data_IF_979311786420
#
_entry.id   IF_979311786420
#
_cell.length_a   1.000
_cell.length_b   1.000
_cell.length_c   1.000
_cell.angle_alpha   90.00
_cell.angle_beta   90.00
_cell.angle_gamma   90.00
#
_symmetry.space_group_name_H-M   'P 1'
#
loop_
_entity.id
_entity.type
_entity.pdbx_description
1 polymer ?
#
# COMPACT_ATOMS: atom_id res chain seq x y z
N UNK A 1 57.14 -49.19 -26.01
CA UNK A 1 55.58 -49.92 -25.23
C UNK A 1 56.67 -51.49 -24.63
N UNK A 2 55.38 -51.56 -23.66
CA UNK A 2 55.91 -53.25 -23.60
C UNK A 2 54.62 -53.86 -24.10
N UNK A 3 54.92 -55.09 -24.80
CA UNK A 3 53.87 -56.10 -25.55
C UNK A 3 53.40 -56.43 -24.59
N UNK A 4 51.79 -56.66 -25.66
CA UNK A 4 50.84 -57.40 -24.33
C UNK A 4 50.84 -58.85 -24.75
N UNK A 5 50.13 -59.59 -23.42
CA UNK A 5 50.63 -60.59 -23.54
C UNK A 5 49.05 -61.29 -24.36
N UNK A 6 49.60 -62.60 -25.00
CA UNK A 6 48.57 -63.15 -25.90
C UNK A 6 46.95 -63.42 -25.38
N UNK A 7 47.20 -63.58 -24.05
CA UNK A 7 46.03 -63.42 -23.21
C UNK A 7 44.43 -62.25 -22.85
N UNK A 8 46.00 -61.28 -23.12
CA UNK A 8 45.28 -60.05 -22.76
C UNK A 8 44.45 -59.50 -24.48
N UNK A 9 45.45 -59.98 -25.32
CA UNK A 9 44.83 -59.81 -26.72
C UNK A 9 43.74 -60.30 -26.92
N UNK A 10 43.53 -61.54 -26.81
CA UNK A 10 42.89 -62.15 -26.83
C UNK A 10 41.55 -62.06 -26.75
N UNK A 11 41.26 -61.67 -25.20
CA UNK A 11 40.49 -61.14 -23.99
C UNK A 11 40.15 -59.23 -25.07
N UNK A 12 41.00 -58.97 -25.45
CA UNK A 12 40.91 -57.16 -26.26
C UNK A 12 39.82 -57.33 -27.24
N UNK A 13 40.22 -58.36 -28.46
CA UNK A 13 39.70 -58.69 -29.43
C UNK A 13 38.05 -59.15 -29.20
N UNK A 14 37.84 -60.36 -28.37
CA UNK A 14 36.79 -60.93 -27.99
C UNK A 14 35.81 -59.98 -27.19
N UNK A 15 36.33 -58.69 -26.75
CA UNK A 15 35.58 -57.61 -26.27
C UNK A 15 35.05 -56.70 -27.20
N UNK A 16 36.34 -56.11 -27.95
CA UNK A 16 35.67 -55.57 -29.54
C UNK A 16 34.82 -56.25 -30.51
N UNK A 17 34.91 -57.11 -30.65
CA UNK A 17 33.68 -57.95 -31.04
C UNK A 17 32.52 -57.52 -30.54
N UNK A 18 32.68 -57.99 -29.41
CA UNK A 18 31.19 -57.93 -28.79
C UNK A 18 30.84 -56.71 -28.18
N UNK A 19 32.01 -55.63 -28.24
CA UNK A 19 31.02 -54.25 -28.46
C UNK A 19 30.75 -53.82 -30.09
N UNK A 20 31.03 -54.19 -31.50
CA UNK A 20 31.05 -54.49 -32.72
C UNK A 20 29.26 -54.76 -32.50
N UNK A 21 28.98 -55.82 -32.32
CA UNK A 21 27.58 -56.65 -32.20
C UNK A 21 26.57 -55.94 -31.49
N UNK A 22 27.19 -55.25 -29.89
CA UNK A 22 25.87 -54.43 -29.68
C UNK A 22 25.72 -52.86 -29.88
N UNK A 23 26.67 -52.64 -31.28
CA UNK A 23 26.62 -50.98 -31.58
C UNK A 23 25.83 -51.71 -33.41
N UNK A 24 25.68 -52.95 -34.06
CA UNK A 24 24.97 -52.92 -34.46
C UNK A 24 23.49 -53.33 -34.05
N UNK A 25 23.52 -53.69 -32.58
CA UNK A 25 21.96 -54.12 -31.81
C UNK A 25 21.37 -52.40 -31.74
N UNK A 26 22.17 -51.76 -32.14
CA UNK A 26 21.83 -50.18 -31.47
C UNK A 26 22.23 -49.33 -30.31
N UNK A 27 22.96 -49.81 -29.58
CA UNK A 27 23.51 -49.33 -28.59
C UNK A 27 23.98 -48.24 -28.57
N UNK A 28 24.81 -47.08 -27.66
CA UNK A 28 25.79 -46.28 -28.01
C UNK A 28 26.72 -47.21 -27.76
N UNK A 29 27.82 -46.26 -28.29
CA UNK A 29 29.45 -46.84 -28.51
C UNK A 29 29.80 -47.09 -27.51
N UNK A 30 29.93 -46.23 -26.34
CA UNK A 30 30.43 -46.14 -25.15
C UNK A 30 29.89 -46.69 -24.50
N UNK A 31 28.27 -46.83 -24.14
CA UNK A 31 27.61 -47.97 -23.89
C UNK A 31 27.87 -49.40 -23.47
N UNK A 32 28.10 -49.82 -25.29
CA UNK A 32 28.98 -51.08 -25.82
C UNK A 32 29.75 -51.34 -25.40
N UNK A 33 30.69 -50.54 -25.51
CA UNK A 33 32.50 -50.44 -24.84
C UNK A 33 32.19 -50.90 -23.11
N UNK A 34 31.44 -50.09 -22.81
CA UNK A 34 31.00 -50.13 -21.01
C UNK A 34 30.67 -51.72 -20.81
N UNK A 35 29.88 -51.71 -21.40
CA UNK A 35 29.35 -53.43 -20.67
C UNK A 35 30.11 -54.65 -21.66
N UNK A 36 30.87 -54.44 -22.84
CA UNK A 36 31.55 -55.24 -22.91
C UNK A 36 32.90 -55.52 -22.31
N UNK A 37 34.01 -54.41 -22.14
CA UNK A 37 34.75 -54.08 -21.46
C UNK A 37 34.48 -55.14 -19.65
N UNK A 38 33.57 -54.13 -19.17
CA UNK A 38 32.96 -54.87 -17.48
C UNK A 38 32.71 -56.59 -17.96
N UNK A 39 32.26 -56.81 -18.56
CA UNK A 39 32.14 -58.42 -19.10
C UNK A 39 33.24 -59.44 -19.39
N UNK A 40 33.85 -58.75 -19.96
CA UNK A 40 35.16 -59.31 -19.82
C UNK A 40 36.39 -59.18 -19.01
N UNK A 41 36.20 -58.20 -18.12
CA UNK A 41 36.83 -57.94 -16.63
C UNK A 41 38.62 -56.77 -17.34
N UNK A 42 38.76 -55.94 -18.29
CA UNK A 42 39.29 -55.48 -19.23
C UNK A 42 40.22 -54.42 -18.17
N UNK A 43 41.54 -54.45 -17.45
CA UNK A 43 42.13 -53.59 -16.75
C UNK A 43 42.15 -52.04 -17.61
N UNK A 44 41.91 -51.03 -16.26
CA UNK A 44 42.09 -49.97 -16.78
C UNK A 44 43.20 -48.97 -18.13
N UNK A 45 44.18 -49.89 -17.73
CA UNK A 45 45.18 -49.15 -18.77
C UNK A 45 45.26 -49.72 -20.13
N UNK A 46 44.20 -50.88 -20.31
CA UNK A 46 43.95 -51.48 -21.67
C UNK A 46 42.50 -50.66 -22.73
N UNK A 47 41.89 -50.06 -22.03
CA UNK A 47 40.54 -49.41 -22.06
C UNK A 47 41.23 -48.25 -23.32
N UNK A 48 41.81 -47.77 -23.50
CA UNK A 48 42.19 -46.67 -24.73
C UNK A 48 42.75 -47.29 -25.99
N UNK A 49 43.63 -48.56 -25.36
CA UNK A 49 43.90 -49.38 -26.72
C UNK A 49 42.43 -49.73 -27.16
N UNK A 50 41.40 -50.44 -26.16
CA UNK A 50 40.33 -50.94 -26.45
C UNK A 50 39.40 -49.68 -27.30
N UNK A 51 39.48 -48.46 -27.25
CA UNK A 51 38.18 -47.66 -27.93
C UNK A 51 39.16 -47.15 -28.81
N UNK A 52 40.66 -46.94 -29.12
CA UNK A 52 40.90 -46.78 -30.27
C UNK A 52 41.11 -47.75 -31.29
N UNK A 53 41.12 -48.75 -30.73
CA UNK A 53 41.14 -50.01 -31.63
C UNK A 53 39.73 -50.32 -32.54
N UNK A 54 38.47 -50.05 -31.79
CA UNK A 54 37.46 -49.92 -32.19
C UNK A 54 36.84 -49.01 -33.05
N UNK A 55 37.23 -47.60 -32.37
CA UNK A 55 36.91 -46.51 -33.38
C UNK A 55 37.83 -46.22 -34.83
N UNK A 56 39.09 -47.27 -35.10
CA UNK A 56 40.08 -47.06 -36.21
C UNK A 56 39.04 -48.08 -37.10
N UNK A 57 38.76 -49.06 -35.96
CA UNK A 57 37.95 -50.29 -36.92
C UNK A 57 36.68 -49.92 -37.52
N UNK A 58 35.68 -49.02 -36.61
CA UNK A 58 34.69 -48.71 -37.30
C UNK A 58 34.48 -47.98 -38.52
N UNK A 59 35.67 -46.56 -38.32
CA UNK A 59 36.20 -45.38 -39.59
C UNK A 59 36.80 -46.69 -40.59
N UNK A 60 37.31 -47.26 -40.34
CA UNK A 60 38.16 -48.29 -41.79
C UNK A 60 36.67 -48.74 -42.24
N UNK A 61 35.67 -49.39 -41.44
CA UNK A 61 34.32 -50.00 -41.95
C UNK A 61 33.68 -49.17 -42.43
N UNK A 62 33.86 -47.83 -42.38
CA UNK A 62 32.61 -47.47 -43.03
C UNK A 62 33.28 -46.50 -44.34
N UNK A 63 34.63 -45.94 -44.37
CA UNK A 63 35.27 -45.77 -46.06
C UNK A 63 35.40 -46.88 -46.42
N UNK A 64 35.14 -48.32 -46.14
CA UNK A 64 35.87 -49.41 -47.22
C UNK A 64 34.40 -49.58 -47.70
N UNK A 65 33.24 -50.08 -46.76
CA UNK A 65 31.63 -50.98 -47.01
C UNK A 65 30.86 -49.50 -47.51
N UNK A 66 31.06 -48.59 -47.73
CA UNK A 66 30.21 -46.92 -48.19
C UNK A 66 30.19 -47.22 -49.60
N UNK A 67 28.79 -47.31 -50.51
CA UNK A 67 28.64 -47.37 -51.53
C UNK A 67 28.66 -46.12 -52.06
N UNK A 68 28.25 -45.21 -51.49
CA UNK A 68 28.22 -43.93 -52.22
C UNK A 68 29.44 -42.91 -51.13
N UNK A 69 29.43 -41.99 -52.14
CA UNK A 69 30.85 -40.80 -51.18
C UNK A 69 29.99 -40.23 -50.03
N UNK A 70 28.84 -39.78 -50.05
CA UNK A 70 28.12 -39.49 -49.12
C UNK A 70 27.72 -40.03 -47.71
N UNK A 71 27.58 -41.97 -48.28
CA UNK A 71 27.54 -42.46 -47.10
C UNK A 71 29.14 -42.83 -46.45
N UNK A 72 30.28 -42.72 -47.01
CA UNK A 72 31.69 -42.46 -46.62
C UNK A 72 31.66 -41.18 -45.66
N UNK A 73 30.87 -40.37 -45.93
CA UNK A 73 31.05 -39.26 -45.46
C UNK A 73 30.10 -38.79 -44.10
N UNK A 74 29.03 -40.06 -43.81
CA UNK A 74 27.85 -39.91 -43.03
C UNK A 74 28.54 -39.94 -41.60
N UNK A 75 28.16 -38.82 -40.63
CA UNK A 75 28.43 -38.48 -39.36
C UNK A 75 28.06 -39.93 -38.84
N UNK A 76 29.02 -40.62 -37.66
CA UNK A 76 29.07 -41.78 -37.16
C UNK A 76 29.56 -41.36 -35.38
N UNK A 77 28.86 -41.51 -34.52
CA UNK A 77 29.27 -41.71 -33.04
C UNK A 77 30.51 -42.51 -33.07
N UNK A 78 31.27 -42.06 -32.50
CA UNK A 78 32.62 -42.10 -32.22
C UNK A 78 32.99 -42.88 -30.15
N UNK A 79 33.42 -44.17 -30.02
CA UNK A 79 33.60 -43.63 -28.32
C UNK A 79 34.64 -43.07 -28.35
N UNK A 80 34.16 -42.68 -26.86
CA UNK A 80 35.09 -41.72 -25.85
C UNK A 80 36.06 -42.04 -24.98
N UNK A 81 37.24 -42.04 -24.74
CA UNK A 81 38.20 -43.20 -24.06
C UNK A 81 37.94 -42.34 -22.19
N UNK A 82 37.42 -41.03 -22.13
CA UNK A 82 37.74 -40.93 -20.95
C UNK A 82 36.27 -41.03 -20.53
N UNK A 83 35.14 -40.92 -20.90
CA UNK A 83 33.88 -41.69 -20.74
C UNK A 83 33.58 -43.04 -20.10
N UNK A 84 34.24 -43.49 -20.90
CA UNK A 84 34.46 -44.99 -20.95
C UNK A 84 35.07 -45.45 -19.39
N UNK A 85 36.17 -44.47 -19.74
CA UNK A 85 36.99 -44.71 -18.27
C UNK A 85 36.32 -44.68 -16.93
N UNK A 86 35.78 -42.93 -16.83
CA UNK A 86 34.94 -42.50 -15.60
C UNK A 86 33.53 -43.55 -15.27
N UNK A 87 33.23 -44.12 -16.35
CA UNK A 87 32.09 -44.82 -16.39
C UNK A 87 32.47 -46.26 -15.22
N UNK A 88 33.26 -46.69 -15.90
CA UNK A 88 33.83 -48.16 -15.47
C UNK A 88 34.60 -48.15 -14.12
N UNK A 89 35.93 -47.09 -13.99
CA UNK A 89 36.88 -47.15 -12.76
C UNK A 89 36.41 -45.26 -12.38
N UNK A 90 35.59 -45.00 -11.98
CA UNK A 90 35.66 -43.48 -11.46
C UNK A 90 36.37 -43.41 -10.13
N UNK A 91 36.76 -42.64 -9.80
CA UNK A 91 38.19 -41.97 -9.56
C UNK A 91 37.57 -41.89 -7.73
N UNK A 92 36.42 -41.78 -7.49
CA UNK A 92 35.80 -41.65 -6.25
C UNK A 92 34.73 -42.93 -6.29
N UNK A 93 35.22 -43.55 -5.50
CA UNK A 93 33.97 -45.46 -5.19
C UNK A 93 33.16 -44.55 -3.65
N UNK A 94 31.99 -44.37 -4.46
CA UNK A 94 30.91 -43.57 -3.68
C UNK A 94 31.24 -44.67 -2.49
N UNK A 95 31.08 -43.78 -0.76
CA UNK A 95 30.66 -44.68 -0.17
C UNK A 95 29.29 -45.09 0.07
N UNK A 96 28.87 -46.40 0.96
CA UNK A 96 28.11 -47.22 0.85
C UNK A 96 27.01 -46.36 1.62
N UNK A 97 27.63 -45.02 2.54
CA UNK A 97 26.73 -43.69 3.20
C UNK A 97 25.99 -43.04 1.41
N UNK A 98 27.22 -42.29 0.90
CA UNK A 98 26.44 -41.48 -0.08
C UNK A 98 25.49 -42.30 -1.30
N UNK A 99 25.80 -43.55 -1.21
CA UNK A 99 24.66 -44.51 -2.21
C UNK A 99 23.84 -44.93 -1.60
N UNK A 100 23.64 -44.51 -0.33
CA UNK A 100 22.11 -44.62 0.28
C UNK A 100 21.72 -42.80 0.13
N UNK A 101 22.34 -42.39 0.53
CA UNK A 101 21.84 -40.50 0.11
C UNK A 101 21.42 -40.37 -1.78
N UNK A 102 21.52 -40.97 -2.24
CA UNK A 102 21.63 -41.19 -3.74
C UNK A 102 20.18 -41.92 -4.17
N UNK A 103 19.98 -43.05 -3.36
CA UNK A 103 18.83 -44.07 -4.00
C UNK A 103 17.63 -42.84 -3.97
N UNK A 104 17.29 -42.65 -5.42
CA UNK A 104 15.93 -41.86 -5.35
C UNK A 104 14.90 -42.19 -4.75
N UNK A 105 14.33 -43.30 -4.57
CA UNK A 105 13.68 -43.84 -3.14
C UNK A 105 14.03 -43.67 -1.87
N UNK A 106 13.33 -42.00 -1.22
CA UNK A 106 13.60 -42.04 -0.14
C UNK A 106 13.77 -43.26 1.05
N UNK A 107 13.74 -43.29 1.95
CA UNK A 107 13.46 -44.84 2.76
C UNK A 107 12.22 -44.24 4.17
N UNK A 108 11.78 -43.54 3.67
CA UNK A 108 10.59 -42.90 4.34
C UNK A 108 9.09 -43.34 3.38
N UNK A 109 9.55 -43.89 2.55
CA UNK A 109 8.32 -44.24 1.29
C UNK A 109 8.27 -45.95 1.67
N UNK A 110 9.22 -46.52 2.39
CA UNK A 110 9.00 -47.95 2.84
C UNK A 110 8.24 -47.84 4.18
N UNK A 111 8.06 -47.25 4.77
CA UNK A 111 7.43 -46.71 6.37
C UNK A 111 6.10 -46.31 5.95
N UNK A 112 4.95 -46.79 6.51
CA UNK A 112 3.43 -46.48 6.72
C UNK A 112 3.40 -44.83 6.95
N UNK A 113 2.48 -44.44 6.46
CA UNK A 113 2.02 -42.82 6.23
C UNK A 113 1.72 -42.79 7.91
N UNK A 114 0.90 -43.55 8.91
CA UNK A 114 1.09 -43.47 10.22
C UNK A 114 2.27 -42.82 10.97
N UNK A 115 3.20 -43.99 10.40
CA UNK A 115 4.93 -43.90 11.46
C UNK A 115 5.22 -42.10 10.77
N UNK A 116 4.87 -42.10 9.68
CA UNK A 116 5.80 -40.82 9.11
C UNK A 116 5.61 -39.43 9.91
N UNK A 117 3.79 -39.35 9.77
CA UNK A 117 3.70 -37.93 10.40
C UNK A 117 3.64 -37.91 12.26
N UNK A 118 4.16 -39.17 13.21
CA UNK A 118 4.69 -39.28 14.18
C UNK A 118 6.30 -39.05 14.55
N UNK A 119 7.07 -39.31 13.78
CA UNK A 119 8.56 -39.15 13.59
C UNK A 119 8.88 -37.61 13.28
N UNK A 120 8.15 -37.35 12.20
CA UNK A 120 8.32 -35.82 11.95
C UNK A 120 7.96 -34.97 13.14
N UNK A 121 6.72 -35.33 13.09
CA UNK A 121 6.49 -34.07 15.21
C UNK A 121 7.77 -34.27 16.19
N UNK A 122 8.21 -35.59 15.99
CA UNK A 122 8.84 -35.77 16.99
C UNK A 122 9.87 -35.31 16.67
N UNK A 123 10.28 -35.64 15.39
CA UNK A 123 11.55 -34.41 14.86
C UNK A 123 11.93 -33.06 14.82
N UNK A 124 10.52 -32.32 14.79
CA UNK A 124 10.35 -31.30 14.70
C UNK A 124 10.42 -30.66 16.58
N UNK A 125 9.85 -31.28 17.42
CA UNK A 125 10.13 -31.20 18.90
C UNK A 125 11.33 -31.25 19.35
N UNK A 126 12.28 -32.50 18.77
CA UNK A 126 13.14 -32.44 19.18
C UNK A 126 14.89 -31.56 18.58
N UNK A 127 14.24 -30.52 17.82
CA UNK A 127 14.90 -29.56 16.78
C UNK A 127 14.44 -28.15 17.53
N UNK A 128 13.03 -28.13 18.03
CA UNK A 128 12.32 -27.00 18.98
C UNK A 128 13.17 -26.73 20.21
N UNK A 129 13.27 -28.52 20.80
CA UNK A 129 14.15 -28.42 21.95
C UNK A 129 15.10 -28.20 22.34
N UNK A 130 15.99 -28.63 20.89
CA UNK A 130 17.52 -28.52 20.88
C UNK A 130 17.96 -27.67 20.47
N UNK A 131 17.28 -26.34 19.64
CA UNK A 131 17.32 -24.74 19.70
C UNK A 131 17.56 -24.53 20.75
N UNK A 132 19.05 -24.32 21.47
CA UNK A 132 19.72 -23.79 22.43
C UNK A 132 18.80 -22.10 22.19
N UNK A 133 18.34 -21.68 23.34
CA UNK A 133 18.45 -20.35 23.32
C UNK A 133 19.90 -19.89 22.28
N UNK A 134 19.57 -19.40 21.76
CA UNK A 134 20.85 -18.25 21.36
C UNK A 134 20.29 -16.94 22.08
N UNK A 135 21.26 -16.27 22.95
CA UNK A 135 21.00 -15.79 23.74
C UNK A 135 20.70 -14.11 22.80
N UNK A 136 19.37 -13.49 23.09
CA UNK A 136 18.66 -13.03 22.14
C UNK A 136 19.83 -12.07 22.02
N UNK A 137 19.55 -11.74 20.54
CA UNK A 137 20.78 -10.45 20.19
C UNK A 137 20.19 -9.30 20.90
N UNK A 138 21.54 -8.67 21.79
CA UNK A 138 21.44 -7.28 22.15
C UNK A 138 20.51 -6.23 21.15
N UNK A 139 19.41 -6.15 20.72
CA UNK A 139 18.62 -5.81 19.51
C UNK A 139 18.87 -4.13 19.99
N UNK A 140 20.06 -3.15 20.31
CA UNK A 140 19.69 -1.97 20.02
C UNK A 140 19.15 -1.50 19.17
N UNK A 141 18.15 -1.06 18.87
CA UNK A 141 17.37 -0.66 18.10
C UNK A 141 17.65 0.07 17.48
N UNK A 142 18.20 0.61 16.31
CA UNK A 142 18.60 1.72 15.10
C UNK A 142 18.03 3.39 15.43
N UNK A 143 18.81 4.08 15.93
CA UNK A 143 17.97 5.49 16.40
C UNK A 143 16.65 5.63 16.18
N UNK A 144 15.79 5.75 16.60
CA UNK A 144 14.31 6.28 15.72
C UNK A 144 13.92 7.30 15.04
N UNK A 145 14.54 7.25 13.89
CA UNK A 145 14.28 8.33 13.38
C UNK A 145 13.03 9.23 13.57
N UNK A 146 13.47 10.60 13.99
CA UNK A 146 11.92 11.38 14.53
C UNK A 146 10.87 11.58 13.26
N UNK A 147 11.11 11.37 12.25
CA UNK A 147 10.20 11.21 11.44
C UNK A 147 9.27 9.96 11.15
N UNK A 148 9.42 8.68 11.41
CA UNK A 148 9.15 7.54 12.09
C UNK A 148 7.68 7.99 13.54
N UNK A 149 8.34 8.22 14.65
CA UNK A 149 7.68 8.85 15.26
C UNK A 149 6.60 10.01 15.34
N UNK A 150 6.83 10.96 14.29
CA UNK A 150 5.90 11.84 14.17
C UNK A 150 4.84 11.43 13.40
N UNK A 151 5.40 10.15 12.32
CA UNK A 151 4.69 9.52 11.14
C UNK A 151 3.72 8.70 12.40
N UNK A 152 3.62 8.10 13.07
CA UNK A 152 3.11 7.31 13.90
C UNK A 152 2.05 7.83 14.99
N UNK A 153 2.28 8.82 15.41
CA UNK A 153 1.83 9.87 15.76
C UNK A 153 0.91 10.37 15.08
N UNK A 154 1.00 11.15 13.95
CA UNK A 154 0.10 11.98 13.01
C UNK A 154 -1.01 10.26 12.84
N UNK A 155 -0.53 9.36 12.90
CA UNK A 155 -1.50 8.03 12.01
C UNK A 155 -2.66 7.05 13.50
N UNK A 156 -1.70 7.84 14.87
CA UNK A 156 -2.84 7.59 15.87
C UNK A 156 -3.61 8.31 15.98
N UNK A 157 -3.78 10.17 15.82
CA UNK A 157 -4.47 11.14 15.74
C UNK A 157 -4.91 10.91 14.56
N UNK A 158 -5.12 10.32 13.47
CA UNK A 158 -6.14 10.34 12.50
C UNK A 158 -6.77 8.63 12.58
N UNK A 159 -6.80 7.91 13.54
CA UNK A 159 -7.60 6.25 14.04
C UNK A 159 -8.57 6.92 15.02
N UNK A 160 -7.92 8.18 15.75
CA UNK A 160 -8.67 8.22 16.89
C UNK A 160 -9.80 9.27 16.20
N UNK A 161 -9.76 10.32 15.22
CA UNK A 161 -10.34 10.97 14.42
C UNK A 161 -11.23 10.06 13.99
N UNK A 162 -10.79 8.72 13.15
CA UNK A 162 -11.86 7.80 12.64
C UNK A 162 -12.89 7.51 13.62
N UNK A 163 -12.48 6.72 15.02
CA UNK A 163 -13.15 6.39 15.68
C UNK A 163 -14.25 6.86 16.06
N UNK A 164 -13.70 8.39 16.50
CA UNK A 164 -14.72 9.59 17.35
C UNK A 164 -15.73 9.76 15.91
N UNK A 165 -15.65 9.89 14.85
CA UNK A 165 -16.41 10.11 13.19
C UNK A 165 -17.22 8.98 13.48
N UNK A 166 -17.04 7.76 13.46
CA UNK A 166 -17.57 6.34 13.24
C UNK A 166 -18.34 6.13 14.61
N UNK A 167 -18.54 6.71 15.93
CA UNK A 167 -19.15 7.16 16.85
C UNK A 167 -19.84 8.13 16.53
N UNK A 168 -20.02 9.73 16.20
CA UNK A 168 -20.79 10.01 16.22
C UNK A 168 -21.92 9.75 14.66
N UNK A 169 -21.57 9.23 13.89
CA UNK A 169 -22.41 8.23 12.71
C UNK A 169 -23.33 7.58 12.92
N UNK A 170 -22.79 6.58 14.16
CA UNK A 170 -23.99 5.74 15.20
C UNK A 170 -24.72 6.20 15.82
N UNK A 171 -24.72 7.57 16.51
CA UNK A 171 -25.32 8.42 17.27
C UNK A 171 -26.25 9.10 16.59
N UNK A 172 -25.59 9.52 14.89
CA UNK A 172 -27.44 10.23 14.04
C UNK A 172 -27.93 8.84 13.89
N UNK A 173 -27.36 7.47 12.91
CA UNK A 173 -28.59 6.36 12.87
C UNK A 173 -29.45 5.87 13.93
N UNK A 174 -28.82 5.76 15.14
CA UNK A 174 -29.82 5.87 16.22
C UNK A 174 -30.48 6.52 16.57
N UNK A 175 -30.20 7.59 16.11
CA UNK A 175 -31.24 9.14 16.52
C UNK A 175 -32.34 8.78 15.42
N UNK A 176 -31.81 8.71 13.91
CA UNK A 176 -32.67 8.72 13.00
C UNK A 176 -33.77 7.58 12.83
N UNK A 177 -33.16 6.07 13.44
CA UNK A 177 -34.06 4.93 14.63
C UNK A 177 -35.16 5.10 15.11
N UNK A 178 -34.77 6.30 15.72
CA UNK A 178 -35.93 6.26 17.17
C UNK A 178 -36.78 7.61 16.35
N UNK A 179 -36.42 8.22 15.89
CA UNK A 179 -37.43 9.21 15.02
C UNK A 179 -38.08 8.34 14.02
N UNK A 180 -37.55 7.70 13.31
CA UNK A 180 -38.86 6.46 12.56
C UNK A 180 -39.63 5.68 13.08
N UNK A 181 -39.17 5.35 14.42
CA UNK A 181 -39.89 4.69 15.07
C UNK A 181 -41.05 5.58 15.94
N UNK A 182 -40.54 6.26 16.01
CA UNK A 182 -41.69 7.27 16.70
C UNK A 182 -42.56 7.78 15.53
N UNK A 183 -42.22 8.01 14.55
CA UNK A 183 -43.37 8.05 13.39
C UNK A 183 -44.39 7.33 12.86
N UNK A 184 -43.59 5.82 13.00
CA UNK A 184 -44.48 4.98 12.79
C UNK A 184 -45.48 4.36 13.66
N UNK A 185 -44.91 4.79 15.14
CA UNK A 185 -46.55 4.90 16.56
C UNK A 185 -47.16 5.98 16.09
N UNK A 186 -46.86 7.19 15.95
CA UNK A 186 -47.99 7.95 15.20
C UNK A 186 -48.44 8.08 14.20
N UNK A 187 -48.07 7.32 13.31
CA UNK A 187 -48.85 6.81 11.77
C UNK A 187 -50.42 5.78 12.11
N UNK A 188 -49.88 4.70 13.29
CA UNK A 188 -50.58 3.94 13.17
C UNK A 188 -52.24 4.29 14.06
N UNK A 189 -51.44 5.79 14.98
CA UNK A 189 -52.96 6.00 15.96
C UNK A 189 -53.52 7.00 14.33
N UNK A 190 -53.02 7.43 13.02
CA UNK A 190 -53.90 8.18 12.14
C UNK A 190 -55.06 7.20 11.66
N UNK A 191 -54.18 5.80 11.31
CA UNK A 191 -54.84 5.09 10.79
C UNK A 191 -56.29 4.87 11.22
N UNK A 192 -57.44 5.51 10.38
CA UNK A 192 -59.03 4.78 11.05
C UNK A 192 -59.13 3.31 11.57
N UNK A 193 -60.15 2.73 12.63
CA UNK A 193 -59.97 1.74 12.85
C UNK A 193 -58.92 0.76 13.87
N UNK A 194 -57.94 1.25 14.39
CA UNK A 194 -56.97 0.98 15.09
C UNK A 194 -56.97 1.44 16.15
N UNK A 195 -56.83 0.95 17.54
CA UNK A 195 -56.92 0.97 18.91
C UNK A 195 -57.28 2.64 19.15
N UNK A 196 -57.78 3.07 20.04
CA UNK A 196 -58.28 4.44 20.54
C UNK A 196 -56.79 4.67 21.54
N UNK A 197 -56.00 6.52 21.77
CA UNK A 197 -55.01 6.68 22.55
C UNK A 197 -55.04 6.24 23.68
N UNK A 198 -56.36 6.16 24.23
CA UNK A 198 -56.90 6.52 26.00
C UNK A 198 -56.46 4.71 26.25
N UNK A 199 -57.34 3.50 24.83
CA UNK A 199 -56.90 2.76 25.60
C UNK A 199 -56.09 2.28 25.71
N UNK A 200 -55.16 2.32 24.46
CA UNK A 200 -53.67 2.17 23.74
C UNK A 200 -52.96 2.58 25.66
N UNK A 201 -53.33 3.63 26.14
CA UNK A 201 -52.41 3.71 27.18
C UNK A 201 -52.34 3.03 28.50
N UNK A 202 -53.66 2.59 28.51
CA UNK A 202 -54.18 1.88 29.40
C UNK A 202 -53.72 0.28 29.46
N UNK A 203 -53.51 -0.07 28.38
CA UNK A 203 -52.61 -1.36 27.91
C UNK A 203 -51.53 -1.57 27.96
N UNK A 204 -50.49 -0.33 27.37
CA UNK A 204 -49.20 -0.36 27.76
C UNK A 204 -48.90 -0.32 29.00
N UNK A 205 -49.87 0.48 29.92
CA UNK A 205 -49.50 0.77 31.42
C UNK A 205 -49.54 -1.05 32.01
N UNK A 206 -50.28 -1.24 31.58
CA UNK A 206 -50.57 -2.77 32.15
C UNK A 206 -49.14 -3.94 31.63
N UNK A 207 -48.58 -3.56 30.68
CA UNK A 207 -47.66 -4.66 29.97
C UNK A 207 -46.13 -4.26 30.09
N UNK A 208 -46.38 -2.73 29.94
CA UNK A 208 -44.93 -2.22 29.92
C UNK A 208 -44.39 -1.07 30.89
N UNK A 209 -45.37 -1.05 32.15
CA UNK A 209 -45.82 0.36 32.41
C UNK A 209 -45.26 0.90 32.24
N UNK A 210 -44.76 2.17 33.83
CA UNK A 210 -44.76 3.55 33.48
C UNK A 210 -43.64 4.11 32.33
N UNK A 211 -42.72 3.04 31.76
CA UNK A 211 -41.77 3.68 30.55
C UNK A 211 -42.44 3.24 29.32
N UNK A 212 -43.87 2.74 29.50
CA UNK A 212 -44.22 2.52 27.92
C UNK A 212 -45.39 3.63 27.72
N UNK A 213 -46.08 4.16 28.93
CA UNK A 213 -46.78 5.12 29.13
C UNK A 213 -45.90 6.09 28.62
N UNK A 214 -45.27 6.88 29.51
CA UNK A 214 -43.93 7.75 29.09
C UNK A 214 -43.57 8.01 28.08
N UNK A 215 -43.23 7.10 26.93
CA UNK A 215 -43.24 7.46 25.59
C UNK A 215 -44.74 7.97 24.95
N UNK A 216 -45.97 7.02 25.39
CA UNK A 216 -46.97 8.08 24.37
C UNK A 216 -47.29 9.17 24.97
N UNK A 217 -47.13 9.37 25.90
CA UNK A 217 -47.05 10.80 26.41
C UNK A 217 -46.30 11.78 25.97
N UNK A 218 -45.57 11.33 25.67
CA UNK A 218 -43.97 12.29 24.72
C UNK A 218 -44.93 12.27 23.18
N UNK A 219 -45.57 11.18 22.95
CA UNK A 219 -46.39 11.24 21.48
C UNK A 219 -47.56 12.61 21.62
N UNK A 220 -48.28 11.90 22.37
CA UNK A 220 -49.68 12.98 22.70
C UNK A 220 -49.09 14.32 22.76
N UNK A 221 -47.96 15.01 23.42
CA UNK A 221 -46.82 16.09 23.72
C UNK A 221 -46.84 16.35 22.02
N UNK A 222 -46.34 16.28 21.22
CA UNK A 222 -46.12 16.17 19.90
C UNK A 222 -47.01 16.23 19.00
N UNK A 223 -48.72 15.37 19.37
CA UNK A 223 -49.59 15.06 18.49
C UNK A 223 -51.07 15.41 19.72
N UNK A 224 -51.45 16.57 19.90
CA UNK A 224 -52.41 16.72 20.92
C UNK A 224 -53.80 16.77 20.55
N UNK A 225 -54.01 15.93 18.95
CA UNK A 225 -55.03 16.01 18.46
C UNK A 225 -55.25 13.88 19.10
N UNK A 226 -54.15 13.48 19.15
CA UNK A 226 -54.34 12.24 19.74
C UNK A 226 -55.24 11.63 21.41
N UNK A 227 -55.25 13.10 22.17
CA UNK A 227 -55.76 12.41 23.26
C UNK A 227 -56.99 13.12 23.04
N UNK A 228 -57.99 13.48 22.14
CA UNK A 228 -58.96 14.08 21.51
C UNK A 228 -59.68 12.86 21.20
N UNK A 229 -59.32 11.78 20.89
CA UNK A 229 -59.85 10.49 20.13
C UNK A 229 -60.72 9.44 21.16
N UNK A 230 -62.01 9.55 20.74
CA UNK A 230 -63.25 8.79 21.62
C UNK A 230 -62.85 7.69 22.24
N UNK A 231 -62.45 7.56 23.64
CA UNK A 231 -62.12 5.70 24.05
C UNK A 231 -62.89 4.87 23.88
N UNK A 232 -62.91 3.80 23.29
CA UNK A 232 -63.61 3.00 22.37
C UNK A 232 -64.47 2.10 23.64
N UNK A 233 -63.64 1.89 24.51
CA UNK A 233 -63.70 0.60 25.89
C UNK A 233 -63.66 -0.54 25.66
N UNK A 234 -63.33 -0.87 24.82
CA UNK A 234 -63.52 -2.26 24.37
C UNK A 234 -61.74 -3.04 25.07
N UNK A 235 -62.27 -4.25 25.94
CA UNK A 235 -60.86 -5.06 26.21
C UNK A 235 -60.42 -5.91 24.86
N UNK A 236 -59.12 -5.24 24.99
CA UNK A 236 -58.45 -5.99 23.73
C UNK A 236 -57.07 -6.73 24.14
N UNK A 237 -57.69 -8.45 24.31
CA UNK A 237 -57.01 -9.59 24.34
C UNK A 237 -56.19 -10.05 23.28
N UNK A 238 -54.57 -10.16 23.75
CA UNK A 238 -53.61 -11.07 22.34
C UNK A 238 -52.48 -9.89 22.13
N UNK A 239 -51.52 -10.71 21.18
CA UNK A 239 -50.75 -9.34 20.52
C UNK A 239 -51.38 -7.88 19.99
N UNK A 240 -50.92 -6.84 20.52
CA UNK A 240 -51.19 -5.97 20.23
C UNK A 240 -50.39 -4.89 18.92
N UNK A 241 -50.71 -4.99 18.08
CA UNK A 241 -49.29 -4.17 17.23
C UNK A 241 -49.21 -2.66 18.41
N UNK A 242 -49.29 -2.04 19.02
CA UNK A 242 -49.45 -0.86 19.62
C UNK A 242 -48.16 -1.15 20.52
N UNK A 243 -48.32 -2.12 21.02
CA UNK A 243 -47.14 -2.62 22.47
C UNK A 243 -45.91 -2.84 21.66
N UNK A 244 -46.20 -3.97 20.54
CA UNK A 244 -44.99 -4.13 19.65
C UNK A 244 -44.07 -2.63 19.04
N UNK A 245 -45.06 -1.52 18.49
CA UNK A 245 -44.17 -0.22 18.53
C UNK A 245 -43.80 0.25 19.40
N UNK A 246 -44.66 0.55 20.71
CA UNK A 246 -43.69 0.83 21.65
C UNK A 246 -42.34 0.39 22.03
N UNK A 247 -42.17 -1.22 22.56
CA UNK A 247 -41.45 -1.66 22.45
C UNK A 247 -40.30 -1.10 21.39
N UNK A 248 -40.83 -1.05 20.07
CA UNK A 248 -39.44 -0.73 19.27
C UNK A 248 -39.06 0.64 19.70
N UNK A 249 -39.90 1.20 19.88
CA UNK A 249 -39.75 2.68 20.42
C UNK A 249 -38.54 2.69 21.44
N UNK A 250 -38.61 2.02 22.43
CA UNK A 250 -37.80 1.64 23.78
C UNK A 250 -36.43 1.01 23.31
N UNK A 251 -36.34 0.28 22.59
CA UNK A 251 -35.21 -0.47 21.88
C UNK A 251 -34.48 0.52 21.14
N UNK A 252 -35.26 1.17 19.95
CA UNK A 252 -34.47 2.52 19.51
C UNK A 252 -34.19 3.33 19.95
N UNK A 253 -34.99 3.92 21.14
CA UNK A 253 -34.28 4.93 22.18
C UNK A 253 -33.11 4.44 23.18
N UNK A 254 -33.09 3.47 23.71
CA UNK A 254 -31.84 3.17 24.23
C UNK A 254 -30.43 2.55 23.78
N UNK A 255 -31.16 2.47 22.17
CA UNK A 255 -29.87 2.64 21.46
C UNK A 255 -29.11 4.10 21.05
N UNK A 256 -30.06 4.89 20.65
CA UNK A 256 -29.86 6.33 21.34
C UNK A 256 -29.11 6.73 22.07
N UNK A 257 -29.56 6.37 23.09
CA UNK A 257 -28.94 6.68 24.88
C UNK A 257 -27.65 6.49 24.80
N UNK A 258 -27.41 4.81 24.37
CA UNK A 258 -26.16 4.28 24.60
C UNK A 258 -25.16 5.02 23.51
N UNK A 259 -25.75 5.05 22.17
CA UNK A 259 -24.40 5.86 21.30
C UNK A 259 -24.27 7.04 21.84
N UNK A 260 -25.32 8.00 22.47
CA UNK A 260 -24.94 8.81 22.68
C UNK A 260 -23.93 8.78 24.38
N UNK A 261 -24.01 8.29 25.16
CA UNK A 261 -23.29 7.72 26.40
C UNK A 261 -21.72 7.93 25.66
N UNK A 262 -21.92 6.58 24.47
CA UNK A 262 -20.49 6.64 23.94
C UNK A 262 -19.46 7.92 23.25
N UNK A 263 -20.37 8.84 22.83
CA UNK A 263 -20.24 10.04 22.24
C UNK A 263 -19.45 10.88 23.13
N UNK A 264 -20.45 11.19 24.49
CA UNK A 264 -20.12 11.58 25.13
C UNK A 264 -18.65 10.86 26.05
N UNK A 265 -18.12 10.02 26.29
CA UNK A 265 -17.06 9.27 26.65
C UNK A 265 -16.03 9.28 25.95
N UNK A 266 -16.29 9.53 24.35
CA UNK A 266 -15.23 10.04 23.55
C UNK A 266 -14.58 10.96 23.34
N UNK A 267 -15.42 12.08 23.81
CA UNK A 267 -15.23 13.66 23.53
C UNK A 267 -14.47 13.68 25.13
N UNK A 268 -12.91 14.15 24.36
CA UNK A 268 -11.92 14.45 25.92
C UNK A 268 -12.33 15.72 26.50
N UNK A 269 -12.52 15.18 28.33
CA UNK A 269 -12.83 16.25 28.61
C UNK A 269 -12.20 17.29 27.94
N UNK A 270 -12.28 18.53 27.60
CA UNK A 270 -11.83 19.71 26.98
C UNK A 270 -10.18 20.48 27.93
N UNK A 271 -9.60 20.23 26.97
CA UNK A 271 -8.17 19.70 27.62
C UNK A 271 -7.89 20.78 28.02
N UNK A 272 -7.32 21.53 29.09
CA UNK A 272 -7.52 22.15 29.94
C UNK A 272 -6.54 23.10 29.74
N UNK A 273 -6.21 24.29 28.59
CA UNK A 273 -5.39 25.12 28.08
C UNK A 273 -4.17 25.36 28.86
N UNK A 274 -2.96 24.23 29.15
CA UNK A 274 -1.89 24.58 29.61
C UNK A 274 -1.49 25.62 28.49
N UNK A 275 -1.09 26.44 29.15
CA UNK A 275 -0.27 28.01 28.65
C UNK A 275 0.87 27.67 27.39
N UNK A 276 0.43 28.10 26.36
CA UNK A 276 1.08 28.26 25.16
C UNK A 276 2.59 28.03 25.71
N UNK A 277 3.46 27.20 25.70
CA UNK A 277 4.65 27.77 25.77
C UNK A 277 5.47 28.27 24.61
N UNK A 278 6.32 29.65 25.21
CA UNK A 278 6.11 30.86 24.53
C UNK A 278 7.12 30.42 23.51
N UNK A 279 6.85 30.80 21.95
CA UNK A 279 7.34 30.06 21.23
C UNK A 279 8.91 30.98 21.11
N UNK A 280 10.15 30.04 21.20
CA UNK A 280 11.32 30.48 21.23
C UNK A 280 11.69 29.95 19.19
N UNK A 281 11.39 30.97 19.01
CA UNK A 281 11.67 31.58 17.59
C UNK A 281 13.22 31.92 17.63
N UNK A 282 14.11 31.24 17.64
CA UNK A 282 15.37 31.24 17.41
C UNK A 282 15.48 31.91 15.97
N UNK A 283 15.02 33.00 15.24
CA UNK A 283 15.30 34.16 14.30
C UNK A 283 16.76 34.64 14.52
N UNK A 284 17.73 33.90 13.42
CA UNK A 284 19.12 34.39 13.35
C UNK A 284 19.60 35.62 13.05
N UNK A 285 18.33 36.91 12.89
CA UNK A 285 18.15 37.85 12.23
C UNK A 285 17.80 39.23 13.27
N UNK A 286 18.84 39.29 13.95
CA UNK A 286 18.61 40.43 14.93
C UNK A 286 19.26 41.85 14.26
N UNK A 287 17.86 42.45 14.25
CA UNK A 287 17.78 44.35 14.17
C UNK A 287 18.23 44.88 15.14
N UNK A 288 19.31 45.80 15.14
CA UNK A 288 19.90 46.45 16.04
C UNK A 288 19.67 47.95 16.55
N UNK A 289 18.39 48.00 16.77
CA UNK A 289 18.24 49.46 17.57
C UNK A 289 16.87 49.26 18.53
N UNK A 290 16.86 49.15 19.95
CA UNK A 290 16.24 50.21 20.97
C UNK A 290 16.49 49.47 22.45
N UNK A 291 17.22 50.21 22.82
CA UNK A 291 17.24 49.64 24.66
C UNK A 291 16.17 49.80 25.37
N UNK A 292 16.37 49.59 26.86
CA UNK A 292 17.35 48.74 27.68
C UNK A 292 16.91 47.45 28.20
N UNK A 293 17.56 46.69 28.52
CA UNK A 293 17.14 45.37 29.34
C UNK A 293 16.94 45.69 31.08
N UNK A 294 16.12 45.58 31.66
CA UNK A 294 16.33 45.53 33.10
C UNK A 294 16.89 44.53 33.64
N UNK A 295 17.81 44.04 33.82
CA UNK A 295 18.25 43.17 34.62
C UNK A 295 17.50 42.95 35.88
N UNK A 296 17.07 41.44 36.37
CA UNK A 296 16.67 41.27 37.74
C UNK A 296 17.43 40.09 38.06
N UNK A 297 18.30 40.60 39.73
CA UNK A 297 19.46 40.54 39.93
C UNK A 297 19.31 39.12 40.68
N UNK A 298 20.12 38.07 40.52
CA UNK A 298 20.94 36.64 41.04
C UNK A 298 20.26 35.85 42.13
N UNK A 299 20.17 34.95 41.66
CA UNK A 299 20.93 33.95 42.97
C UNK A 299 22.08 32.93 42.25
N UNK A 300 22.42 32.98 43.14
CA UNK A 300 24.60 32.41 43.20
C UNK A 300 24.36 30.88 43.79
N UNK A 301 25.02 30.21 42.33
CA UNK A 301 26.08 29.05 42.32
C UNK A 301 27.49 29.26 41.52
N UNK A 302 28.64 28.68 42.41
CA UNK A 302 30.27 29.75 42.40
C UNK A 302 31.00 28.39 41.54
N UNK A 303 31.64 29.31 40.49
CA UNK A 303 33.39 28.62 40.43
C UNK A 303 33.62 27.34 39.57
N UNK A 304 34.75 27.15 38.62
CA UNK A 304 35.70 28.25 38.37
C UNK A 304 36.45 27.37 37.06
N UNK A 305 37.44 27.65 36.16
CA UNK A 305 37.76 28.49 34.78
C UNK A 305 38.72 27.65 34.67
N UNK A 306 39.20 28.19 33.38
CA UNK A 306 40.74 27.94 32.64
C UNK A 306 40.46 27.18 31.25
N UNK A 307 40.78 27.32 30.03
CA UNK A 307 41.87 28.42 29.88
C UNK A 307 41.57 29.33 28.14
N UNK A 308 42.18 30.50 27.60
CA UNK A 308 41.90 30.79 26.23
C UNK A 308 43.48 30.47 25.78
N UNK A 309 43.48 31.12 24.20
CA UNK A 309 42.59 30.91 22.79
C UNK A 309 43.72 30.43 21.92
N UNK A 310 44.47 30.98 21.15
CA UNK A 310 44.07 31.99 19.85
C UNK A 310 43.79 31.50 18.38
N UNK A 311 43.58 32.87 17.71
CA UNK A 311 44.29 33.32 16.53
C UNK A 311 44.14 32.61 14.99
N UNK A 312 43.40 34.05 14.23
CA UNK A 312 43.83 34.39 12.74
C UNK A 312 42.52 33.62 11.87
N UNK A 313 41.80 34.07 10.65
CA UNK A 313 42.59 36.09 10.41
C UNK A 313 41.43 36.25 8.58
N UNK A 314 41.87 37.09 8.52
CA UNK A 314 41.46 37.70 7.14
C UNK A 314 39.63 36.73 6.37
N UNK A 315 39.61 37.96 5.34
CA UNK A 315 39.84 39.20 4.62
C UNK A 315 39.22 39.46 3.31
N UNK A 316 38.55 40.61 2.90
CA UNK A 316 38.01 40.64 1.25
C UNK A 316 36.51 40.53 1.49
N UNK A 317 35.68 42.18 1.79
CA UNK A 317 36.20 43.31 0.62
C UNK A 317 35.85 42.89 -1.12
N UNK A 318 34.86 44.10 -1.64
CA UNK A 318 34.61 44.46 -2.84
C UNK A 318 33.24 43.83 -3.57
N UNK A 319 32.28 44.61 -3.84
CA UNK A 319 31.34 44.38 -4.60
C UNK A 319 30.25 45.39 -4.83
N UNK A 320 30.63 46.28 -5.26
CA UNK A 320 29.59 47.84 -4.71
C UNK A 320 28.73 47.52 -6.44
N UNK A 321 27.97 48.34 -6.50
CA UNK A 321 26.74 49.39 -7.35
C UNK A 321 26.30 48.46 -8.23
N UNK A 322 24.77 48.90 -8.32
CA UNK A 322 24.07 48.95 -9.30
C UNK A 322 22.48 49.49 -9.48
N UNK A 323 21.89 50.34 -9.11
CA UNK A 323 20.80 51.53 -9.71
C UNK A 323 19.72 50.84 -9.07
N UNK A 324 18.70 51.26 -8.59
CA UNK A 324 18.29 52.96 -8.15
C UNK A 324 17.01 53.58 -9.44
N UNK A 325 15.69 53.60 -8.73
CA UNK A 325 14.97 54.61 -10.03
C UNK A 325 13.98 53.91 -10.50
N UNK A 326 13.11 53.53 -10.34
CA UNK A 326 11.91 54.37 -10.60
C UNK A 326 10.35 54.67 -10.16
N UNK A 327 9.70 55.55 -9.94
CA UNK A 327 8.55 56.14 -8.92
C UNK A 327 7.59 55.86 -9.39
N UNK A 328 6.50 56.12 -8.34
CA UNK A 328 4.85 56.07 -8.43
C UNK A 328 4.05 55.44 -7.89
N UNK A 329 3.64 55.71 -6.33
CA UNK A 329 2.51 55.19 -6.02
C UNK A 329 2.68 55.44 -4.58
N UNK A 330 1.89 56.26 -4.28
CA UNK A 330 1.39 57.25 -2.91
C UNK A 330 0.37 56.64 -2.80
N UNK A 331 -0.29 55.90 -1.85
CA UNK A 331 -1.71 55.82 -1.43
C UNK A 331 -1.46 54.97 -0.18
N UNK A 332 -2.13 55.89 0.79
CA UNK A 332 -2.84 55.00 2.26
C UNK A 332 -1.95 54.23 3.23
N UNK A 333 -0.88 54.39 3.64
CA UNK A 333 -0.37 54.27 4.98
C UNK A 333 -1.40 54.98 6.33
N UNK A 334 -2.61 54.98 6.34
CA UNK A 334 -3.10 54.99 7.57
C UNK A 334 -3.20 54.12 8.67
N UNK A 335 -2.95 54.55 9.79
CA UNK A 335 -2.73 54.35 11.00
C UNK A 335 -3.82 53.28 10.91
N UNK A 336 -3.44 51.70 11.24
CA UNK A 336 -4.39 50.95 12.23
C UNK A 336 -2.95 50.10 12.84
N UNK A 337 -2.31 51.09 14.40
CA UNK A 337 -1.86 50.53 15.51
C UNK A 337 -2.85 49.65 16.29
N UNK A 338 -3.66 49.33 15.80
CA UNK A 338 -4.94 49.18 16.62
C UNK A 338 -4.82 47.53 17.54
N UNK A 339 -4.98 47.61 18.69
CA UNK A 339 -4.44 47.10 19.95
C UNK A 339 -4.74 45.33 19.60
N UNK A 340 -3.40 44.61 19.88
CA UNK A 340 -3.45 42.79 19.72
C UNK A 340 -5.09 42.65 20.60
N UNK A 341 -5.88 43.22 20.41
CA UNK A 341 -7.25 42.15 21.04
C UNK A 341 -7.78 40.92 21.08
N UNK A 342 -7.56 40.08 22.00
CA UNK A 342 -7.56 38.87 21.92
C UNK A 342 -9.02 37.99 21.57
N UNK A 343 -9.23 38.58 20.13
CA UNK A 343 -11.18 38.64 20.33
C UNK A 343 -10.93 37.31 18.62
N UNK A 344 -11.61 36.07 19.25
CA UNK A 344 -10.83 34.89 18.42
C UNK A 344 -11.82 35.00 17.32
N UNK A 345 -12.81 36.04 16.84
CA UNK A 345 -13.40 36.14 15.73
C UNK A 345 -12.48 36.86 14.83
N UNK A 346 -11.99 37.73 14.87
CA UNK A 346 -10.55 39.02 14.07
C UNK A 346 -10.06 37.68 13.60
N UNK A 347 -9.15 36.70 14.38
CA UNK A 347 -8.42 35.31 14.33
C UNK A 347 -9.21 34.29 13.19
N UNK A 348 -10.28 34.26 13.42
CA UNK A 348 -10.85 33.37 12.51
C UNK A 348 -11.37 33.49 11.06
N UNK A 349 -11.68 35.12 11.11
CA UNK A 349 -11.93 36.12 9.63
C UNK A 349 -10.23 35.78 9.12
N UNK A 350 -9.50 36.46 9.79
CA UNK A 350 -7.91 36.48 9.17
C UNK A 350 -7.88 34.91 8.69
N UNK A 351 -8.07 34.18 9.40
CA UNK A 351 -8.05 32.57 8.85
C UNK A 351 -8.64 31.83 7.83
N UNK A 352 -9.82 32.48 7.53
CA UNK A 352 -10.77 32.14 6.63
C UNK A 352 -10.30 33.03 5.25
N UNK A 353 -9.99 34.42 5.39
CA UNK A 353 -9.02 35.33 4.08
C UNK A 353 -8.01 34.45 3.60
N UNK A 354 -6.91 33.95 4.65
CA UNK A 354 -5.98 33.15 4.22
C UNK A 354 -6.28 32.18 3.36
N UNK A 355 -7.26 31.45 3.91
CA UNK A 355 -7.99 30.17 2.92
C UNK A 355 -8.57 30.71 1.47
N UNK A 356 -8.89 31.90 1.72
CA UNK A 356 -8.84 32.01 0.38
C UNK A 356 -9.01 33.20 -0.11
N UNK A 357 -7.69 33.30 -0.28
CA UNK A 357 -6.13 34.18 -1.01
C UNK A 357 -6.19 33.26 -2.02
N UNK A 358 -6.26 34.20 -3.34
CA UNK A 358 -5.96 33.86 -4.69
C UNK A 358 -4.38 32.84 -4.69
N UNK A 359 -3.63 32.97 -3.90
CA UNK A 359 -2.35 32.60 -3.95
C UNK A 359 -2.30 30.90 -2.88
N UNK A 360 -2.98 30.95 -2.38
CA UNK A 360 -3.70 29.27 -1.74
C UNK A 360 -4.36 28.97 -3.01
N UNK A 361 -5.05 29.46 -3.76
CA UNK A 361 -5.96 28.61 -4.83
C UNK A 361 -5.25 28.06 -5.61
N UNK A 362 -4.32 29.04 -6.34
CA UNK A 362 -2.65 28.70 -7.31
C UNK A 362 -2.04 27.82 -6.15
N UNK A 363 -2.12 27.81 -5.30
CA UNK A 363 -0.68 26.11 -4.52
C UNK A 363 -1.79 24.73 -4.69
N UNK A 364 -2.72 25.18 -4.22
CA UNK A 364 -3.77 23.67 -4.37
C UNK A 364 -3.80 23.34 -5.88
N UNK A 365 -4.31 24.23 -6.64
CA UNK A 365 -4.27 23.96 -7.92
C UNK A 365 -3.04 23.27 -8.82
N UNK A 366 -1.74 23.82 -8.08
CA UNK A 366 -0.59 23.35 -8.33
C UNK A 366 -0.22 21.75 -7.52
N UNK A 367 -0.86 21.32 -6.44
CA UNK A 367 -0.62 20.61 -5.47
C UNK A 367 -1.61 19.68 -6.59
N UNK A 368 -3.18 19.48 -6.95
CA UNK A 368 -3.78 19.29 -7.77
C UNK A 368 -3.13 18.28 -9.07
N UNK A 369 -2.70 19.06 -9.76
CA UNK A 369 -2.07 19.24 -11.27
C UNK A 369 -1.10 17.94 -11.12
N UNK A 370 0.28 18.49 -9.93
CA UNK A 370 0.96 17.39 -9.98
C UNK A 370 0.56 15.98 -9.72
N UNK A 371 -0.70 15.86 -8.46
CA UNK A 371 -1.14 14.87 -8.16
C UNK A 371 -2.00 13.86 -9.40
N UNK A 372 -2.11 14.51 -10.42
CA UNK A 372 -2.85 14.02 -11.35
C UNK A 372 -1.96 13.46 -12.35
N UNK A 373 -0.96 14.07 -12.73
CA UNK A 373 0.14 13.71 -13.24
C UNK A 373 1.06 12.53 -12.75
N UNK A 374 1.27 12.49 -11.59
CA UNK A 374 1.55 11.39 -10.73
C UNK A 374 0.97 10.10 -10.91
N UNK A 375 -0.70 10.50 -10.80
CA UNK A 375 -1.70 9.14 -11.12
C UNK A 375 -1.68 8.76 -12.42
N UNK A 376 -1.82 9.69 -13.67
CA UNK A 376 -1.43 9.00 -15.03
C UNK A 376 -0.32 8.20 -15.27
N UNK A 377 0.88 8.73 -14.85
CA UNK A 377 2.33 7.76 -14.73
C UNK A 377 2.14 6.46 -14.80
N UNK A 378 1.51 6.84 -13.36
CA UNK A 378 1.41 5.43 -12.43
C UNK A 378 0.60 4.35 -12.99
N UNK A 379 -0.80 4.88 -13.56
CA UNK A 379 -1.62 4.31 -13.74
C UNK A 379 -1.96 3.93 -15.30
N UNK A 380 -1.71 4.92 -16.53
CA UNK A 380 -2.11 4.85 -17.71
C UNK A 380 -1.35 4.10 -18.67
N UNK A 381 -1.44 2.94 -19.20
CA UNK A 381 -0.72 2.10 -19.29
C UNK A 381 -0.14 2.49 -21.03
N UNK A 382 -0.37 3.13 -21.64
CA UNK A 382 0.14 4.24 -22.77
C UNK A 382 1.10 5.36 -22.44
N UNK A 383 0.78 6.19 -21.34
CA UNK A 383 1.52 7.38 -21.11
C UNK A 383 2.55 6.95 -19.91
N UNK A 384 2.58 6.01 -19.43
CA UNK A 384 3.76 5.09 -18.71
C UNK A 384 5.09 4.22 -19.42
N UNK A 385 4.68 4.60 -20.85
CA UNK A 385 5.82 4.07 -21.58
C UNK A 385 6.67 5.25 -22.52
N UNK A 386 6.29 6.34 -22.35
CA UNK A 386 6.85 7.86 -22.96
C UNK A 386 8.32 8.17 -21.61
N UNK A 387 8.54 9.00 -22.67
CA UNK A 387 9.97 9.60 -21.18
C UNK A 387 8.97 10.62 -20.24
N UNK A 388 9.77 10.47 -19.18
CA UNK A 388 8.98 11.56 -18.01
C UNK A 388 9.22 13.00 -18.39
N UNK A 389 10.02 13.38 -19.31
CA UNK A 389 10.54 14.91 -19.33
C UNK A 389 9.91 15.22 -20.64
N UNK A 390 8.98 14.29 -21.52
CA UNK A 390 8.09 14.28 -22.78
C UNK A 390 7.01 14.28 -22.03
N UNK A 391 6.69 14.09 -21.22
CA UNK A 391 5.18 13.88 -20.59
C UNK A 391 5.34 15.13 -20.02
N UNK A 392 6.07 15.87 -19.45
CA UNK A 392 6.26 16.59 -18.60
C UNK A 392 6.02 18.25 -19.77
N UNK A 393 6.23 18.30 -20.56
CA UNK A 393 6.99 19.17 -21.87
C UNK A 393 5.89 19.51 -22.44
N UNK A 394 4.78 18.05 -22.41
CA UNK A 394 3.52 17.76 -22.84
C UNK A 394 2.02 18.47 -22.09
N UNK A 395 2.25 18.05 -20.76
CA UNK A 395 1.64 18.64 -20.15
C UNK A 395 1.18 20.28 -19.52
N UNK A 396 3.17 20.90 -19.61
CA UNK A 396 3.05 22.19 -19.58
C UNK A 396 2.26 22.61 -21.09
N UNK A 397 2.64 22.11 -21.88
CA UNK A 397 1.80 22.86 -23.05
C UNK A 397 0.37 22.49 -23.24
N UNK A 398 0.02 21.94 -22.96
CA UNK A 398 -1.71 21.51 -22.62
C UNK A 398 -2.34 22.49 -21.45
N UNK A 399 -1.46 22.94 -20.54
CA UNK A 399 -1.68 23.72 -19.04
C UNK A 399 -1.61 25.42 -19.72
N UNK A 400 -0.98 25.75 -20.39
CA UNK A 400 -0.15 26.76 -21.54
C UNK A 400 -1.75 26.97 -22.21
N UNK A 401 -2.19 26.56 -22.63
CA UNK A 401 -3.67 26.60 -23.56
C UNK A 401 -4.83 26.47 -23.11
N UNK A 402 -4.60 25.72 -22.07
CA UNK A 402 -6.37 25.96 -21.22
C UNK A 402 -6.03 25.51 -19.64
N UNK A 403 -5.51 26.21 -18.87
CA UNK A 403 -5.37 25.95 -17.89
C UNK A 403 -6.37 24.99 -16.80
N UNK A 404 -7.79 25.07 -16.78
CA UNK A 404 -8.80 24.64 -16.07
C UNK A 404 -9.47 23.36 -16.59
N UNK A 405 -8.41 23.07 -17.45
CA UNK A 405 -8.52 21.19 -17.73
C UNK A 405 -7.40 20.86 -17.02
N UNK A 406 -6.23 21.46 -16.44
CA UNK A 406 -5.46 20.97 -15.27
C UNK A 406 -5.93 20.22 -14.29
N UNK A 407 -6.99 20.51 -13.99
CA UNK A 407 -8.00 19.28 -12.91
C UNK A 407 -8.95 18.19 -12.63
N UNK A 408 -8.56 18.07 -14.53
CA UNK A 408 -9.67 17.16 -14.54
C UNK A 408 -8.55 15.89 -15.02
N UNK A 409 -8.83 14.72 -14.70
CA UNK A 409 -7.58 13.35 -15.04
C UNK A 409 -8.21 13.22 -16.23
N UNK A 410 -9.28 12.45 -16.20
CA UNK A 410 -9.57 11.82 -17.57
C UNK A 410 -9.83 12.87 -19.21
N UNK A 411 -9.73 14.09 -18.84
CA UNK A 411 -9.42 15.11 -20.09
C UNK A 411 -7.66 15.28 -20.70
N UNK A 412 -7.78 15.64 -19.20
CA UNK A 412 -5.56 15.46 -19.37
C UNK A 412 -5.12 14.48 -20.05
N UNK A 413 -5.78 12.98 -19.61
CA UNK A 413 -5.34 11.93 -19.83
C UNK A 413 -5.95 11.56 -21.55
N UNK A 414 -6.83 11.98 -21.80
CA UNK A 414 -7.01 11.97 -23.38
C UNK A 414 -6.05 12.69 -24.00
N UNK A 415 -5.81 14.07 -23.98
CA UNK A 415 -4.88 15.03 -24.38
C UNK A 415 -3.37 14.71 -24.25
N UNK A 416 -3.18 14.08 -22.94
CA UNK A 416 -1.70 13.90 -23.01
C UNK A 416 -1.39 12.43 -24.07
N UNK A 417 -2.26 11.53 -24.56
CA UNK A 417 -2.09 10.72 -24.62
C UNK A 417 -2.54 10.96 -26.53
N UNK A 418 -3.66 11.84 -27.06
CA UNK A 418 -3.28 12.33 -28.30
C UNK A 418 -2.12 13.11 -28.57
N UNK A 419 -1.34 13.86 -27.58
CA UNK A 419 -0.43 14.98 -27.64
C UNK A 419 1.30 13.90 -27.73
N UNK A 420 1.14 12.77 -27.59
CA UNK A 420 2.13 12.05 -27.54
C UNK A 420 2.10 10.92 -28.15
N UNK A 421 0.74 10.65 -28.73
CA UNK A 421 0.54 9.32 -29.96
C UNK A 421 1.39 10.01 -30.88
N UNK A 422 0.14 11.49 -31.55
CA UNK A 422 0.44 12.55 -32.78
C UNK A 422 1.77 13.15 -32.72
N UNK A 423 2.80 13.50 -32.19
CA UNK A 423 3.51 14.29 -31.73
C UNK A 423 3.45 15.99 -31.40
N UNK A 424 2.54 16.53 -32.04
CA UNK A 424 1.28 17.50 -32.07
C UNK A 424 -0.16 17.03 -31.53
N UNK A 425 -0.33 18.39 -31.46
CA UNK A 425 -1.96 18.63 -30.76
C UNK A 425 -2.40 19.28 -32.24
N UNK A 426 -3.37 18.77 -33.25
CA UNK A 426 -4.12 19.29 -34.28
C UNK A 426 -4.54 20.69 -33.90
N UNK A 427 -4.49 21.61 -35.14
CA UNK A 427 -5.10 22.89 -35.07
C UNK A 427 -6.47 22.80 -34.27
N UNK A 428 -7.42 21.67 -34.82
CA UNK A 428 -8.67 21.51 -34.53
C UNK A 428 -9.01 21.24 -33.35
N UNK A 429 -8.16 20.22 -32.42
CA UNK A 429 -8.34 20.32 -31.17
C UNK A 429 -7.71 21.01 -30.06
N UNK A 430 -7.25 21.77 -30.96
CA UNK A 430 -6.69 23.34 -30.14
C UNK A 430 -7.64 24.29 -29.70
N UNK A 431 -8.37 24.39 -31.00
CA UNK A 431 -9.71 24.94 -31.42
C UNK A 431 -10.73 24.51 -30.74
N UNK A 432 -11.06 23.36 -30.31
CA UNK A 432 -11.97 22.41 -29.89
C UNK A 432 -11.69 23.00 -28.15
N UNK A 433 -10.42 23.06 -28.03
CA UNK A 433 -10.05 23.24 -26.19
C UNK A 433 -10.31 24.45 -25.31
N UNK A 434 -10.04 25.35 -26.38
CA UNK A 434 -10.41 27.32 -26.23
C UNK A 434 -11.76 27.07 -25.86
N UNK A 435 -12.38 26.97 -26.93
CA UNK A 435 -14.16 26.80 -27.13
C UNK A 435 -14.49 26.11 -25.88
N UNK A 436 -14.28 25.02 -25.73
CA UNK A 436 -14.45 24.45 -24.53
C UNK A 436 -14.40 24.95 -23.46
N UNK A 437 -13.16 25.49 -23.11
CA UNK A 437 -12.38 25.99 -21.62
C UNK A 437 -13.68 27.67 -21.64
N UNK A 438 -13.55 28.36 -22.99
CA UNK A 438 -14.50 29.30 -22.99
C UNK A 438 -15.88 29.35 -22.26
N UNK A 439 -16.43 28.19 -22.70
CA UNK A 439 -17.92 27.88 -22.44
C UNK A 439 -17.92 27.10 -21.03
N UNK A 440 -16.78 26.70 -20.64
CA UNK A 440 -16.56 26.87 -19.27
C UNK A 440 -16.40 27.57 -18.40
N UNK A 441 -15.37 28.75 -18.86
CA UNK A 441 -15.49 29.91 -17.85
C UNK A 441 -17.08 30.53 -17.73
N UNK A 442 -17.72 30.62 -18.72
CA UNK A 442 -19.01 31.39 -18.98
C UNK A 442 -20.36 30.68 -17.92
N UNK A 443 -20.33 29.48 -17.75
CA UNK A 443 -20.64 28.10 -17.02
C UNK A 443 -20.37 28.56 -15.53
N UNK A 444 -19.23 28.78 -15.32
CA UNK A 444 -18.84 29.44 -13.63
C UNK A 444 -18.88 30.23 -13.35
N UNK A 445 -18.98 31.55 -14.69
CA UNK A 445 -19.45 32.89 -14.21
C UNK A 445 -21.14 32.97 -14.36
N UNK A 446 -21.67 32.18 -15.00
CA UNK A 446 -23.33 32.28 -14.51
C UNK A 446 -23.64 31.53 -13.25
N UNK A 447 -22.82 30.72 -13.09
CA UNK A 447 -23.15 29.66 -11.65
C UNK A 447 -22.53 30.45 -11.06
N UNK A 448 -21.84 31.52 -10.44
CA UNK A 448 -21.50 32.79 -9.64
C UNK A 448 -22.64 33.66 -9.78
N UNK A 449 -22.82 34.68 -10.55
CA UNK A 449 -24.00 35.31 -10.73
C UNK A 449 -25.36 34.63 -10.24
N UNK A 450 -25.81 33.35 -10.37
CA UNK A 450 -26.72 32.95 -9.63
C UNK A 450 -26.81 32.80 -8.27
N UNK A 451 -25.45 32.41 -7.74
CA UNK A 451 -25.23 32.33 -6.33
C UNK A 451 -25.37 33.67 -5.93
N UNK A 452 -24.48 34.56 -6.19
CA UNK A 452 -25.03 36.13 -5.66
C UNK A 452 -26.48 36.24 -5.57
N UNK A 453 -27.41 36.53 -7.37
CA UNK A 453 -28.74 36.36 -6.73
C UNK A 453 -29.89 35.39 -5.83
N UNK A 454 -28.85 34.38 -5.49
CA UNK A 454 -29.74 33.77 -4.70
C UNK A 454 -29.26 33.87 -2.93
N UNK A 455 -28.31 34.79 -3.26
CA UNK A 455 -27.44 35.03 -2.07
C UNK A 455 -28.32 36.67 -1.61
N UNK A 456 -28.35 36.98 -2.13
CA UNK A 456 -28.94 38.81 -2.35
C UNK A 456 -30.95 38.51 -2.16
N UNK A 457 -31.36 37.41 -2.23
CA UNK A 457 -32.42 37.21 -1.57
C UNK A 457 -32.95 36.23 -0.54
N UNK A 458 -31.85 35.95 0.36
CA UNK A 458 -31.78 35.45 1.64
C UNK A 458 -31.83 36.63 2.72
#
# INVERSE_FOLDING_TARGET
MRALSKEAEQKLLGAIERAATLVNEGASPNDAIIKSASAANIPAGHINLMVHAYNTGRTNKQRELGADTLEKAADFQLADADVVMEALYPKQVKTSAELKQTSIISTEYAVSPTGFIARRQEQLRKSAAARAMIPAPEYVPPPRDEHSAARRLYSQKQAEKRAAEEVRRQATVAHAKAAAAMDELAQYFRVPGNMSFNDAVREVGLRLGPTGVSVLQKVAAVYPQLEKQAATKQDYFGNLPVVTLVENVISSVSSFNDAQNKLAAQTPAPVEKKAAPEPVTGSILHDPRTAPLALKVANVVKKKPDSAPPLTSYSGTMGHLGKLMSPGGMSSEMNANEEASTNPEKQKRKAFMSMSDADHENKLQQIKSRGVLNDLILNDPVISGYDPHEIASAYNQIAEIAPNFTGSSAAMQALLRKRLEAGQLADFDVKQLIEMEKLRAESLKSNLEAQEKARGLL
#
